data_IF_802807494304
#
_entry.id   IF_802807494304
#
_cell.length_a   1.000
_cell.length_b   1.000
_cell.length_c   1.000
_cell.angle_alpha   90.00
_cell.angle_beta   90.00
_cell.angle_gamma   90.00
#
_symmetry.space_group_name_H-M   'P 1'
#
loop_
_entity.id
_entity.type
_entity.pdbx_description
1 polymer ?
#
# COMPACT_ATOMS: atom_id res chain seq x y z
N UNK A 1 -12.59 7.15 -0.45
CA UNK A 1 -12.16 7.70 -0.32
C UNK A 1 -10.68 7.24 -0.34
N UNK A 2 -9.82 8.15 -0.37
CA UNK A 2 -8.20 8.03 0.09
C UNK A 2 -7.46 8.01 0.73
N UNK A 3 -6.41 7.08 1.36
CA UNK A 3 -5.92 7.02 2.52
C UNK A 3 -4.11 7.22 2.23
N UNK A 4 -3.51 7.67 2.40
CA UNK A 4 -2.07 8.00 2.10
C UNK A 4 -1.46 7.88 3.39
N UNK A 5 -0.45 6.55 3.83
CA UNK A 5 0.22 6.62 4.63
C UNK A 5 2.02 6.85 4.15
N UNK A 6 2.13 7.37 5.01
CA UNK A 6 3.60 8.23 4.82
C UNK A 6 4.53 7.91 5.20
N UNK A 7 5.59 7.46 5.21
CA UNK A 7 6.44 6.46 6.36
C UNK A 7 7.90 7.50 6.33
N UNK A 8 7.87 8.44 5.80
CA UNK A 8 9.12 9.63 5.92
C UNK A 8 8.30 10.80 6.19
N UNK A 9 8.55 11.48 7.63
CA UNK A 9 8.19 12.75 7.95
C UNK A 9 8.63 14.20 7.10
N UNK A 10 9.62 13.99 6.58
CA UNK A 10 10.43 14.90 6.12
C UNK A 10 9.92 15.38 4.98
N UNK A 11 9.92 13.97 3.92
CA UNK A 11 9.28 14.38 2.47
C UNK A 11 7.50 14.32 2.68
N UNK A 12 7.02 13.85 3.61
CA UNK A 12 5.50 14.25 3.54
C UNK A 12 5.47 15.86 3.90
N UNK A 13 5.95 16.60 4.82
CA UNK A 13 6.37 18.07 5.40
C UNK A 13 6.72 18.78 3.58
N UNK A 14 7.70 17.96 2.55
CA UNK A 14 7.46 18.86 1.32
C UNK A 14 6.64 18.47 1.11
N UNK A 15 5.49 17.19 0.61
CA UNK A 15 4.61 17.00 0.04
C UNK A 15 3.58 18.02 -0.01
N UNK A 16 3.53 18.44 1.02
CA UNK A 16 2.22 19.41 1.35
C UNK A 16 2.29 20.81 1.89
N UNK A 17 4.08 21.37 1.69
CA UNK A 17 4.59 22.37 1.39
C UNK A 17 3.68 23.43 0.72
N UNK A 18 3.38 23.42 -0.36
CA UNK A 18 2.50 23.73 -0.87
C UNK A 18 0.86 24.02 -1.14
N UNK A 19 0.48 23.68 0.63
CA UNK A 19 -0.88 23.18 0.92
C UNK A 19 -1.25 24.18 1.52
N UNK A 20 -2.51 25.09 1.63
CA UNK A 20 -3.30 26.06 2.24
C UNK A 20 -3.33 25.40 3.52
N UNK A 21 -2.74 26.11 4.77
CA UNK A 21 -3.48 25.43 6.02
C UNK A 21 -5.19 26.22 6.37
N UNK A 22 -6.00 25.36 6.42
CA UNK A 22 -7.17 25.95 7.27
C UNK A 22 -7.25 26.05 8.24
N UNK A 23 -7.33 25.15 8.83
CA UNK A 23 -7.78 24.63 10.11
C UNK A 23 -7.12 23.63 11.16
N UNK A 24 -7.22 23.68 12.35
CA UNK A 24 -6.67 22.37 13.31
C UNK A 24 -8.11 22.30 14.56
N UNK A 25 -8.02 20.75 14.13
CA UNK A 25 -9.04 20.10 14.73
C UNK A 25 -8.77 19.68 15.97
N UNK A 26 -9.64 19.98 16.92
CA UNK A 26 -9.38 19.45 18.22
C UNK A 26 -8.93 18.45 18.94
N UNK A 27 -9.19 16.76 17.84
CA UNK A 27 -9.00 15.69 17.46
C UNK A 27 -7.65 15.60 17.21
N UNK A 28 -6.49 16.92 16.88
CA UNK A 28 -4.86 16.52 16.62
C UNK A 28 -5.13 16.33 14.75
N UNK A 29 -6.12 16.14 13.78
CA UNK A 29 -6.04 16.43 12.70
C UNK A 29 -6.11 17.88 12.16
N UNK A 30 -5.80 17.80 10.78
CA UNK A 30 -5.01 19.68 10.31
C UNK A 30 -5.98 19.59 8.94
N UNK A 31 -6.69 20.42 9.14
CA UNK A 31 -6.87 20.62 7.43
C UNK A 31 -6.32 21.42 6.55
N UNK A 32 -6.01 20.78 5.59
CA UNK A 32 -4.88 21.15 4.28
C UNK A 32 -5.88 21.65 2.91
N UNK A 33 -5.78 22.47 2.29
CA UNK A 33 -5.90 22.51 0.53
C UNK A 33 -4.72 23.24 -0.34
N UNK A 34 -5.00 21.95 -0.97
CA UNK A 34 -4.38 21.99 -2.31
C UNK A 34 -5.00 22.49 -3.63
N UNK A 35 -4.47 22.56 -4.61
CA UNK A 35 -5.00 22.20 -6.21
C UNK A 35 -5.77 21.02 -6.25
N UNK A 36 -5.41 19.87 -5.77
CA UNK A 36 -5.96 18.39 -6.20
C UNK A 36 -7.08 18.63 -5.26
N UNK A 37 -7.63 19.16 -4.29
CA UNK A 37 -8.71 19.62 -3.19
C UNK A 37 -8.24 19.91 -2.25
N UNK A 38 -9.19 19.23 -1.22
CA UNK A 38 -8.93 19.17 0.48
C UNK A 38 -8.92 17.79 1.09
N UNK A 39 -8.01 17.81 1.81
CA UNK A 39 -7.61 16.51 2.49
C UNK A 39 -7.24 17.48 3.97
N UNK A 40 -7.38 16.14 5.06
CA UNK A 40 -6.74 15.72 6.10
C UNK A 40 -5.66 15.35 6.19
N UNK A 41 -4.72 15.58 7.47
CA UNK A 41 -3.26 15.26 7.83
C UNK A 41 -3.31 15.10 9.54
N UNK A 42 -2.84 14.21 9.84
CA UNK A 42 -2.25 13.73 11.08
C UNK A 42 -1.10 13.05 11.27
N UNK A 43 0.24 13.73 12.09
CA UNK A 43 1.74 13.39 11.89
C UNK A 43 1.30 12.44 13.17
N UNK A 44 1.86 11.08 13.27
CA UNK A 44 2.03 10.26 14.67
C UNK A 44 3.33 9.89 14.53
N UNK A 45 3.36 8.98 15.68
CA UNK A 45 5.13 8.80 16.00
C UNK A 45 5.88 7.82 15.23
N UNK A 46 6.87 8.55 13.76
CA UNK A 46 6.99 8.02 13.32
C UNK A 46 6.42 8.01 11.20
N UNK A 47 5.53 8.47 11.39
CA UNK A 47 4.74 8.26 10.18
C UNK A 47 3.41 9.21 10.38
N UNK A 48 2.82 10.24 8.91
CA UNK A 48 1.96 10.69 8.81
C UNK A 48 0.74 10.39 7.92
N UNK A 49 -0.35 10.83 8.10
CA UNK A 49 -1.32 9.93 7.76
C UNK A 49 -2.27 11.37 6.96
N UNK A 50 -2.10 11.16 5.29
CA UNK A 50 -3.16 12.36 4.74
C UNK A 50 -4.32 11.16 4.22
N UNK A 51 -5.70 11.60 4.52
CA UNK A 51 -6.89 11.31 4.00
C UNK A 51 -8.10 12.30 3.37
N UNK A 52 -8.61 12.35 2.44
CA UNK A 52 -9.55 12.96 1.25
C UNK A 52 -10.51 13.53 2.51
N UNK A 53 -10.86 14.39 1.97
CA UNK A 53 -12.23 15.47 3.00
C UNK A 53 -13.56 14.23 2.90
N UNK A 54 -13.65 13.04 2.39
CA UNK A 54 -14.62 12.71 2.66
C UNK A 54 -14.95 11.44 3.84
N UNK A 55 -12.86 11.36 4.57
CA UNK A 55 -12.99 10.56 5.56
C UNK A 55 -13.80 11.22 6.73
N UNK A 56 -14.26 10.19 7.63
CA UNK A 56 -14.91 9.93 8.85
C UNK A 56 -14.10 10.57 9.61
N UNK A 57 -13.49 11.73 10.37
CA UNK A 57 -12.39 11.96 11.04
C UNK A 57 -12.53 12.00 12.72
N UNK A 58 -13.97 11.56 12.98
CA UNK A 58 -13.63 11.11 14.06
C UNK A 58 -13.64 9.97 14.09
N UNK A 59 -13.07 8.79 12.87
CA UNK A 59 -12.50 7.17 13.18
C UNK A 59 -11.04 7.50 12.90
N UNK A 60 -10.43 8.80 13.03
CA UNK A 60 -9.18 8.77 12.77
C UNK A 60 -8.07 8.59 13.95
N UNK A 61 -8.74 7.97 14.81
CA UNK A 61 -7.96 6.36 15.81
C UNK A 61 -7.47 5.61 15.72
N UNK A 62 -8.46 5.17 14.46
CA UNK A 62 -8.11 3.89 13.90
C UNK A 62 -6.36 3.80 13.48
N UNK A 63 -5.59 4.99 12.69
CA UNK A 63 -4.30 5.15 12.78
C UNK A 63 -3.47 4.89 13.75
N UNK A 64 -3.80 5.11 14.90
CA UNK A 64 -3.40 5.54 16.05
C UNK A 64 -2.24 3.82 16.44
N UNK A 65 -3.36 2.64 15.42
CA UNK A 65 -2.99 1.47 16.25
C UNK A 65 -1.56 0.76 15.14
N UNK A 66 -1.70 1.35 13.63
CA UNK A 66 -1.13 0.80 13.00
C UNK A 66 0.26 0.32 13.13
N UNK A 67 0.91 -0.70 12.58
CA UNK A 67 1.97 -1.06 12.66
C UNK A 67 2.80 -1.16 11.47
N UNK A 68 3.28 0.35 11.03
CA UNK A 68 3.80 0.97 10.13
C UNK A 68 5.63 0.15 9.99
N UNK A 69 6.36 -0.35 10.58
CA UNK A 69 7.35 -1.25 10.31
C UNK A 69 7.53 -2.50 9.76
N UNK A 70 6.30 -3.02 9.21
CA UNK A 70 6.26 -4.10 8.38
C UNK A 70 5.90 -3.55 7.10
N UNK A 71 5.22 -2.14 6.65
CA UNK A 71 5.36 -1.75 6.03
C UNK A 71 6.31 -0.90 5.02
N UNK A 72 7.22 -0.51 5.95
CA UNK A 72 8.24 -0.03 5.54
C UNK A 72 9.05 -1.31 4.60
N UNK A 73 9.06 -2.33 5.55
CA UNK A 73 10.06 -3.25 4.65
C UNK A 73 9.67 -3.73 3.25
N UNK A 74 8.04 -3.72 2.95
CA UNK A 74 7.61 -3.62 1.60
C UNK A 74 8.04 -2.54 0.67
N UNK A 75 7.81 -0.88 1.32
CA UNK A 75 8.11 0.22 0.89
C UNK A 75 9.85 0.02 0.05
N UNK A 76 10.27 -0.34 0.94
CA UNK A 76 12.25 -0.24 1.07
C UNK A 76 12.69 -1.14 -0.25
N UNK A 77 12.11 -2.19 -0.51
CA UNK A 77 12.22 -3.17 -1.50
C UNK A 77 13.23 -2.28 -2.67
N UNK A 78 14.29 -3.16 -2.90
CA UNK A 78 15.16 -2.64 -3.68
C UNK A 78 14.90 -2.25 -5.42
N UNK A 79 15.32 -1.01 -5.98
CA UNK A 79 14.53 -0.91 -7.12
C UNK A 79 13.14 -0.01 -7.12
N UNK A 80 12.72 -0.61 -6.59
CA UNK A 80 11.17 0.55 -6.11
C UNK A 80 11.02 1.06 -4.46
N UNK A 81 12.02 1.95 -4.39
CA UNK A 81 11.64 2.58 -3.31
C UNK A 81 10.52 3.80 -3.01
N UNK A 82 9.65 3.17 -2.05
CA UNK A 82 8.55 4.55 -1.99
C UNK A 82 8.34 5.38 -1.10
N UNK A 83 8.12 6.45 -0.79
CA UNK A 83 7.92 7.20 1.01
C UNK A 83 6.74 7.11 1.30
N UNK A 84 5.76 6.39 0.69
CA UNK A 84 4.64 6.32 1.42
C UNK A 84 3.60 5.72 0.06
N UNK A 85 2.52 5.04 1.03
CA UNK A 85 1.49 3.46 0.26
C UNK A 85 0.22 4.74 0.26
N UNK A 86 -0.57 4.67 -1.15
CA UNK A 86 -1.47 5.01 -1.47
C UNK A 86 -2.81 3.95 -1.22
N UNK A 87 -3.87 4.49 -0.44
CA UNK A 87 -4.76 3.00 -0.04
C UNK A 87 -5.93 3.79 -0.63
N UNK A 88 -7.39 2.99 -1.49
CA UNK A 88 -8.17 3.34 -1.46
C UNK A 88 -9.33 2.41 -0.87
N UNK A 89 -10.16 3.25 -0.25
CA UNK A 89 -11.08 2.70 0.97
C UNK A 89 -12.35 2.86 0.26
N UNK A 90 -13.14 1.51 -0.59
CA UNK A 90 -14.19 1.10 -1.36
C UNK A 90 -15.56 0.85 -0.23
N UNK A 91 -16.73 0.57 -0.35
CA UNK A 91 -17.49 0.17 0.33
C UNK A 91 -17.22 -2.00 0.04
N UNK A 92 -17.06 -1.73 1.58
CA UNK A 92 -16.65 -3.21 2.08
C UNK A 92 -15.07 -3.55 1.53
N UNK A 93 -14.31 -3.17 1.47
CA UNK A 93 -13.09 -3.22 0.89
C UNK A 93 -12.09 -1.98 0.97
N UNK A 94 -10.77 -2.22 1.20
CA UNK A 94 -9.70 -1.44 1.19
C UNK A 94 -8.46 -2.25 0.07
N UNK A 95 -7.98 -1.26 -1.05
CA UNK A 95 -7.57 -1.64 -2.41
C UNK A 95 -6.63 -0.87 -2.07
N UNK A 96 -4.71 -1.39 -3.27
CA UNK A 96 -4.20 -0.71 -3.57
C UNK A 96 -4.93 0.30 -4.31
N UNK A 97 -3.81 1.74 -5.14
CA UNK A 97 -4.35 2.26 -6.42
C UNK A 97 -3.55 2.00 -7.32
N UNK A 98 -3.35 2.29 -8.29
CA UNK A 98 -2.75 2.71 -9.65
C UNK A 98 -0.97 2.72 -9.61
N UNK A 99 -0.61 3.83 -8.44
CA UNK A 99 0.53 3.95 -8.16
C UNK A 99 1.38 3.05 -7.52
N UNK A 100 0.13 2.48 -6.69
CA UNK A 100 1.24 1.47 -5.82
C UNK A 100 0.41 -0.23 -6.61
N UNK A 101 0.44 -0.21 -7.37
CA UNK A 101 -0.13 -1.40 -8.54
C UNK A 101 1.50 -2.64 -8.46
N UNK A 102 1.15 -3.39 -8.65
CA UNK A 102 2.37 -4.89 -8.77
C UNK A 102 2.34 -5.06 -10.84
N UNK A 103 3.32 -5.69 -10.70
CA UNK A 103 3.56 -6.33 -12.21
C UNK A 103 2.57 -7.60 -12.32
N UNK A 104 2.08 -8.33 -13.38
CA UNK A 104 1.49 -9.24 -13.38
C UNK A 104 2.51 -10.44 -13.19
N UNK A 105 1.97 -11.62 -12.62
CA UNK A 105 2.99 -12.70 -12.34
C UNK A 105 2.23 -14.05 -13.02
N UNK A 106 2.95 -15.35 -13.54
CA UNK A 106 2.47 -16.51 -13.67
C UNK A 106 1.54 -17.20 -12.33
N UNK A 107 0.44 -17.57 -12.02
CA UNK A 107 -0.27 -18.43 -11.54
C UNK A 107 -0.78 -17.45 -10.31
N UNK A 108 -0.98 -16.19 -10.46
CA UNK A 108 -2.20 -15.54 -9.73
C UNK A 108 -3.91 -16.24 -9.67
N UNK A 109 -4.07 -16.85 -10.41
CA UNK A 109 -5.45 -17.58 -10.30
C UNK A 109 -5.31 -18.35 -9.27
N UNK A 110 -4.24 -19.38 -9.27
CA UNK A 110 -4.02 -20.34 -8.17
C UNK A 110 -4.16 -19.25 -7.06
N UNK A 111 -3.09 -18.76 -6.71
CA UNK A 111 -2.65 -18.07 -5.07
C UNK A 111 -4.23 -17.38 -5.22
N UNK A 112 -5.07 -17.26 -5.20
CA UNK A 112 -6.31 -16.27 -5.39
C UNK A 112 -6.98 -17.65 -5.20
N UNK A 113 -7.24 -18.79 -5.80
CA UNK A 113 -8.00 -19.57 -5.23
C UNK A 113 -7.36 -20.09 -3.53
N UNK A 114 -6.07 -19.94 -3.18
CA UNK A 114 -5.82 -20.69 -1.89
C UNK A 114 -6.62 -19.86 -0.79
N UNK A 115 -6.24 -18.70 -1.08
CA UNK A 115 -5.93 -17.38 0.10
C UNK A 115 -7.82 -16.94 0.04
N UNK A 116 -7.77 -16.49 1.33
CA UNK A 116 -9.61 -16.11 1.34
C UNK A 116 -9.39 -13.91 1.79
N UNK A 117 -8.19 -13.94 2.21
CA UNK A 117 -7.85 -12.70 3.37
C UNK A 117 -7.68 -11.18 2.21
N UNK A 118 -7.50 -11.87 0.98
CA UNK A 118 -7.14 -10.71 0.07
C UNK A 118 -6.86 -11.46 -1.17
N UNK A 119 -7.01 -10.81 -2.38
CA UNK A 119 -7.19 -10.98 -3.76
C UNK A 119 -6.11 -10.06 -4.53
N UNK A 120 -5.72 -10.96 -5.44
CA UNK A 120 -5.05 -9.82 -6.53
C UNK A 120 -5.72 -9.78 -7.86
N UNK A 121 -6.16 -8.50 -7.99
CA UNK A 121 -7.15 -8.58 -8.99
C UNK A 121 -6.36 -7.73 -10.24
N UNK A 122 -6.66 -8.09 -11.14
CA UNK A 122 -5.84 -7.72 -12.56
C UNK A 122 -6.49 -7.02 -13.40
N UNK A 123 -5.78 -5.43 -13.36
CA UNK A 123 -6.43 -4.09 -13.95
C UNK A 123 -5.67 -4.28 -15.45
N UNK A 124 -6.25 -3.41 -16.52
CA UNK A 124 -5.87 -2.97 -17.80
C UNK A 124 -3.93 -3.40 -18.13
N UNK A 125 -3.38 -2.46 -16.86
CA UNK A 125 -2.06 -2.32 -17.15
C UNK A 125 -1.16 -3.25 -15.31
N UNK A 126 -1.37 -3.57 -14.84
CA UNK A 126 -1.29 -3.90 -13.87
C UNK A 126 -1.79 -4.64 -12.39
N UNK A 127 -1.74 -5.34 -11.80
CA UNK A 127 -2.03 -6.06 -10.60
C UNK A 127 -2.48 -5.41 -9.34
N UNK A 128 -3.93 -5.03 -8.58
CA UNK A 128 -4.28 -4.06 -7.53
C UNK A 128 -4.57 -5.45 -6.53
N UNK A 129 -4.13 -5.13 -5.09
CA UNK A 129 -4.20 -6.29 -3.96
C UNK A 129 -5.74 -5.32 -3.55
N UNK A 130 -6.50 -6.15 -2.94
CA UNK A 130 -7.71 -5.46 -2.55
C UNK A 130 -8.42 -6.37 -1.21
N UNK A 131 -8.64 -6.16 -0.24
CA UNK A 131 -9.10 -7.45 1.04
C UNK A 131 -10.04 -6.69 1.55
N UNK A 132 -11.15 -7.43 1.72
CA UNK A 132 -12.39 -7.01 2.78
C UNK A 132 -11.74 -6.31 3.79
N UNK A 133 -13.04 -5.03 3.95
CA UNK A 133 -12.93 -4.17 4.88
C UNK A 133 -14.85 -4.06 5.22
N UNK A 134 -14.87 -4.84 6.27
CA UNK A 134 -16.16 -5.09 6.60
C UNK A 134 -16.47 -3.49 6.97
N UNK A 135 -16.33 -2.71 7.91
CA UNK A 135 -16.25 -1.36 8.59
C UNK A 135 -15.02 -1.00 8.61
N UNK A 136 -14.84 0.77 8.59
CA UNK A 136 -13.72 1.40 8.95
C UNK A 136 -13.20 0.98 10.34
N UNK A 137 -13.66 0.53 11.50
CA UNK A 137 -13.07 -0.33 12.57
C UNK A 137 -12.06 -1.67 12.31
N UNK A 138 -11.93 -2.15 11.45
CA UNK A 138 -11.03 -3.27 10.76
C UNK A 138 -10.04 -2.80 10.17
N UNK A 139 -9.96 -1.56 9.81
CA UNK A 139 -8.43 -0.54 8.60
C UNK A 139 -7.65 -1.65 8.85
N UNK A 140 -6.53 -1.34 10.23
CA UNK A 140 -5.93 -2.31 10.55
C UNK A 140 -5.29 -3.85 10.43
N UNK A 141 -6.61 -4.69 10.67
CA UNK A 141 -6.67 -6.11 9.74
C UNK A 141 -6.41 -5.94 8.68
N UNK A 142 -7.38 -4.94 7.94
CA UNK A 142 -7.63 -4.65 6.33
C UNK A 142 -5.91 -4.40 5.87
N UNK A 143 -5.41 -3.20 6.43
CA UNK A 143 -3.70 -3.52 6.04
C UNK A 143 -2.70 -4.19 6.43
N UNK A 144 -3.16 -5.11 7.58
CA UNK A 144 -2.17 -6.06 7.74
C UNK A 144 -2.73 -7.54 6.81
N UNK A 145 -3.50 -7.33 6.03
CA UNK A 145 -3.51 -8.46 4.98
C UNK A 145 -2.98 -7.64 3.72
N UNK A 146 -3.48 -6.84 3.07
CA UNK A 146 -2.30 -6.14 2.49
C UNK A 146 -1.09 -5.94 2.40
N UNK A 147 -0.45 -6.00 3.51
CA UNK A 147 0.84 -6.30 3.47
C UNK A 147 1.28 -7.73 3.79
N UNK A 148 0.55 -8.46 3.73
CA UNK A 148 0.53 -9.95 3.63
C UNK A 148 0.23 -10.46 2.51
N UNK A 149 -0.10 -9.73 1.63
CA UNK A 149 -0.28 -9.56 0.23
C UNK A 149 1.27 -9.11 -0.68
N UNK A 150 1.58 -8.12 0.09
CA UNK A 150 2.78 -7.30 -0.78
C UNK A 150 3.76 -8.84 -0.46
N UNK A 151 4.51 -9.32 0.88
CA UNK A 151 5.25 -10.18 1.55
C UNK A 151 5.36 -11.30 0.57
N UNK A 152 3.88 -11.37 0.17
CA UNK A 152 3.57 -12.98 -0.64
C UNK A 152 4.14 -12.90 -2.35
N UNK A 153 3.79 -11.79 -2.62
CA UNK A 153 3.93 -11.64 -4.12
C UNK A 153 5.15 -11.13 -4.20
N UNK A 154 5.71 -10.81 -3.22
CA UNK A 154 8.09 -10.61 -3.27
C UNK A 154 8.53 -11.53 -2.95
N UNK A 155 7.79 -12.52 -2.72
CA UNK A 155 8.35 -13.91 -2.25
C UNK A 155 8.60 -14.75 -3.21
N UNK A 156 7.25 -14.25 -3.76
CA UNK A 156 6.72 -15.60 -5.59
C UNK A 156 7.80 -14.99 -6.45
N UNK A 157 7.62 -13.74 -6.86
CA UNK A 157 8.18 -12.79 -8.10
C UNK A 157 10.12 -13.34 -7.74
N UNK A 158 10.53 -13.33 -6.12
CA UNK A 158 12.24 -14.16 -6.04
C UNK A 158 11.85 -14.90 -6.13
N UNK A 159 11.24 -16.37 -5.68
CA UNK A 159 11.25 -17.67 -6.08
C UNK A 159 11.20 -18.08 -8.13
N UNK A 160 10.35 -17.21 -8.54
CA UNK A 160 10.21 -17.25 -9.96
C UNK A 160 11.32 -17.14 -11.01
N UNK A 161 12.09 -15.69 -10.35
CA UNK A 161 13.47 -15.27 -10.79
C UNK A 161 14.81 -16.79 -10.32
N UNK A 162 14.96 -17.56 -9.49
CA UNK A 162 15.85 -18.05 -8.90
C UNK A 162 15.83 -19.53 -9.88
N UNK A 163 14.44 -19.76 -10.03
CA UNK A 163 13.87 -20.91 -10.59
C UNK A 163 14.34 -20.99 -12.23
N UNK A 164 14.02 -19.41 -12.71
CA UNK A 164 14.63 -19.02 -14.30
C UNK A 164 16.25 -18.94 -14.45
N UNK A 165 16.80 -18.83 -13.70
CA UNK A 165 17.85 -18.56 -13.32
C UNK A 165 18.89 -19.96 -13.06
N UNK A 166 18.16 -20.63 -12.76
CA UNK A 166 18.05 -22.30 -12.55
C UNK A 166 18.27 -23.07 -13.86
N UNK A 167 16.99 -23.23 -14.75
CA UNK A 167 16.70 -23.43 -15.61
C UNK A 167 17.47 -23.02 -16.76
N UNK A 168 18.19 -21.34 -17.29
CA UNK A 168 18.63 -20.78 -18.31
C UNK A 168 20.51 -22.11 -17.81
N UNK A 169 20.66 -21.86 -16.45
CA UNK A 169 21.94 -22.41 -16.30
C UNK A 169 21.83 -23.86 -16.71
N UNK A 170 21.07 -24.62 -16.45
CA UNK A 170 21.18 -25.77 -16.91
C UNK A 170 21.30 -26.21 -18.19
N UNK A 171 20.07 -25.49 -18.62
CA UNK A 171 20.05 -25.52 -20.57
C UNK A 171 21.46 -24.67 -21.42
N UNK A 172 22.23 -24.08 -20.75
CA UNK A 172 23.79 -23.56 -21.15
C UNK A 172 24.19 -24.62 -21.08
N UNK A 173 24.58 -25.32 -19.67
CA UNK A 173 25.02 -26.45 -19.46
C UNK A 173 25.19 -27.55 -20.32
N UNK A 174 23.97 -28.10 -20.66
CA UNK A 174 23.58 -29.21 -22.31
C UNK A 174 23.94 -28.81 -23.15
N UNK A 175 24.15 -27.79 -23.86
CA UNK A 175 24.86 -26.99 -25.06
C UNK A 175 26.42 -27.23 -25.34
N UNK A 176 26.86 -27.43 -23.77
CA UNK A 176 28.32 -27.65 -24.37
C UNK A 176 29.01 -28.72 -24.06
N UNK A 177 28.52 -29.85 -25.40
CA UNK A 177 28.89 -31.07 -25.58
C UNK A 177 29.10 -31.24 -26.99
#
# INVERSE_FOLDING_TARGET
MKVEIHLNLLEFRNSISNYIFVENLDNGWNEIRGVEGEYFYKEFSGYAVLVSKDFPIDKGHIFERLKVDKLREILDQPGRVKYYMTLEILPEKLSTTEEDCLDEFPGIDIVNGLIKEFQYVREECCVKIVTPLLNIEKFDEALNNLIKAFQLYYSIIKMQEEVAITLARKFLAKDIK
#
